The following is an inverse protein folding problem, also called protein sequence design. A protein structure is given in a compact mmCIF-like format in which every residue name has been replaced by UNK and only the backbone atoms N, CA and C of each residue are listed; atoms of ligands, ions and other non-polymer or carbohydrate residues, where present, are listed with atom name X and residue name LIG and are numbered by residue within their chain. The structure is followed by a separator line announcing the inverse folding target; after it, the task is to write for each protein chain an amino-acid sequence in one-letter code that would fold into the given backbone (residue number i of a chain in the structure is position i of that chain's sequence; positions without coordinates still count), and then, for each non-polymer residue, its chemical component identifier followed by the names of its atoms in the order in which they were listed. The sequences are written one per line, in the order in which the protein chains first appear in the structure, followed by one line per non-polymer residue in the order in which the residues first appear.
data_IF_812934502003
#
_entry.id   IF_812934502003
#
_cell.length_a   1.000
_cell.length_b   1.000
_cell.length_c   1.000
_cell.angle_alpha   90.00
_cell.angle_beta   90.00
_cell.angle_gamma   90.00
#
_symmetry.space_group_name_H-M   'P 1'
#
loop_
_entity.id
_entity.type
_entity.pdbx_description
1 polymer ?
#
# COMPACT_ATOMS: atom_id res chain seq x y z
N UNK A 1 17.47 -19.44 -2.32
CA UNK A 1 18.13 -18.63 -3.26
C UNK A 1 17.12 -17.45 -3.82
N UNK A 2 16.59 -16.45 -3.35
CA UNK A 2 15.50 -15.51 -3.89
C UNK A 2 16.30 -14.58 -5.12
N UNK A 3 15.59 -14.98 -6.25
CA UNK A 3 16.05 -14.42 -7.44
C UNK A 3 15.59 -12.88 -7.16
N UNK A 4 17.31 -11.86 -7.46
CA UNK A 4 16.48 -10.89 -7.34
C UNK A 4 15.94 -9.73 -8.08
N UNK A 5 15.13 -8.81 -7.81
CA UNK A 5 14.36 -8.28 -8.57
C UNK A 5 14.71 -7.50 -9.60
N UNK A 6 14.14 -7.36 -11.14
CA UNK A 6 14.85 -5.88 -11.70
C UNK A 6 14.39 -4.72 -10.84
N UNK A 7 14.33 -3.37 -11.12
CA UNK A 7 13.93 -2.65 -11.19
C UNK A 7 12.63 -1.90 -11.47
N UNK A 8 11.99 -2.32 -12.71
CA UNK A 8 10.60 -2.58 -12.83
C UNK A 8 9.73 -3.71 -11.97
N UNK A 9 10.23 -4.67 -11.82
CA UNK A 9 9.91 -5.13 -10.67
C UNK A 9 9.75 -4.90 -9.18
N UNK A 10 10.63 -4.21 -8.91
CA UNK A 10 11.25 -3.26 -7.43
C UNK A 10 10.00 -2.36 -7.48
N UNK A 11 9.69 -1.62 -8.23
CA UNK A 11 8.96 -0.70 -7.99
C UNK A 11 7.31 -1.54 -8.20
N UNK A 12 7.33 -1.77 -9.19
CA UNK A 12 5.43 -3.33 -9.05
C UNK A 12 5.28 -3.68 -7.91
N UNK A 13 6.59 -4.70 -7.28
CA UNK A 13 6.92 -4.76 -6.13
C UNK A 13 6.78 -4.34 -4.32
N UNK A 14 6.96 -2.77 -4.71
CA UNK A 14 6.59 -1.70 -3.35
C UNK A 14 4.60 -1.47 -3.61
N UNK A 15 4.37 -1.17 -5.02
CA UNK A 15 2.94 -1.21 -4.77
C UNK A 15 2.32 -2.07 -4.60
N UNK A 16 2.73 -3.07 -4.59
CA UNK A 16 2.27 -4.47 -4.64
C UNK A 16 1.76 -4.84 -2.83
N UNK A 17 2.84 -4.33 -2.48
CA UNK A 17 3.00 -4.46 -0.61
C UNK A 17 2.34 -3.22 0.19
N UNK A 18 2.23 -1.89 -1.18
CA UNK A 18 1.67 -0.91 -0.17
C UNK A 18 0.10 -1.40 -0.26
N UNK A 19 -0.57 -1.72 -1.33
CA UNK A 19 -2.03 -2.56 -1.10
C UNK A 19 -2.21 -3.27 -0.10
N UNK A 20 -1.15 -4.25 -0.28
CA UNK A 20 -1.28 -5.49 1.02
C UNK A 20 -1.34 -5.22 2.14
N UNK A 21 -0.76 -4.08 2.51
CA UNK A 21 -0.06 -3.31 3.64
C UNK A 21 -2.01 -2.89 4.23
N UNK A 22 -2.72 -1.85 3.11
CA UNK A 22 -3.86 -1.11 3.28
C UNK A 22 -4.92 -2.14 3.39
N UNK A 23 -4.59 -3.23 2.79
CA UNK A 23 -5.69 -4.75 3.11
C UNK A 23 -5.87 -4.89 4.50
N UNK A 24 -4.39 -5.15 4.66
CA UNK A 24 -4.06 -5.58 6.56
C UNK A 24 -4.95 -5.15 7.48
N UNK A 25 -4.53 -3.47 7.43
CA UNK A 25 -4.99 -2.57 8.09
C UNK A 25 -6.50 -2.20 8.26
N UNK A 26 -7.38 -2.47 6.95
CA UNK A 26 -8.61 -2.75 6.81
C UNK A 26 -9.22 -3.88 7.30
N UNK A 27 -8.58 -4.90 7.77
CA UNK A 27 -9.11 -6.56 8.13
C UNK A 27 -9.86 -6.78 7.18
N UNK A 28 -9.33 -6.53 5.93
CA UNK A 28 -10.26 -7.18 4.49
C UNK A 28 -9.21 -7.62 2.84
N UNK A 29 -9.89 -8.13 2.48
CA UNK A 29 -9.16 -8.77 0.97
C UNK A 29 -9.16 -7.55 0.07
N UNK A 30 -10.29 -6.23 0.31
CA UNK A 30 -9.57 -5.06 -0.31
C UNK A 30 -9.41 -3.65 0.41
N UNK A 31 -9.14 -2.69 -0.75
CA UNK A 31 -9.09 -1.62 -0.01
C UNK A 31 -9.46 -0.41 -1.01
N UNK A 32 -9.57 0.95 -0.62
CA UNK A 32 -10.43 1.79 -1.51
C UNK A 32 -9.44 2.25 -1.69
N UNK A 33 -9.61 2.93 -3.44
CA UNK A 33 -8.20 3.28 -4.11
C UNK A 33 -7.98 4.58 -3.57
N UNK A 34 -9.05 5.67 -3.39
CA UNK A 34 -8.93 7.25 -3.05
C UNK A 34 -8.47 7.08 -1.67
N UNK A 35 -9.13 6.01 -1.02
CA UNK A 35 -8.46 5.99 0.76
C UNK A 35 -7.24 5.64 0.61
N UNK A 36 -6.12 5.05 -0.24
CA UNK A 36 -5.21 4.09 -0.49
C UNK A 36 -4.32 6.19 -0.98
N UNK A 37 -4.95 6.18 -2.12
CA UNK A 37 -3.82 7.67 -2.64
C UNK A 37 -3.79 8.46 -1.49
N UNK A 38 -5.36 9.08 -0.52
CA UNK A 38 -5.52 10.04 0.38
C UNK A 38 -4.09 9.99 1.53
N UNK A 39 -3.52 8.73 1.63
CA UNK A 39 -2.49 8.53 2.58
C UNK A 39 -1.30 8.75 2.09
N UNK A 40 -1.12 9.00 0.62
CA UNK A 40 0.58 9.22 -0.08
C UNK A 40 0.32 10.38 -0.14
N UNK A 41 1.69 11.18 0.36
CA UNK A 41 1.72 12.35 -0.41
C UNK A 41 1.44 12.86 -1.48
N UNK A 42 1.25 14.23 -1.55
CA UNK A 42 0.48 15.04 -3.05
C UNK A 42 2.28 14.91 -4.10
N UNK A 43 2.88 14.87 -3.92
CA UNK A 43 4.45 14.78 -4.65
C UNK A 43 4.55 12.97 -5.28
N UNK A 44 3.86 12.40 -4.55
CA UNK A 44 4.29 10.66 -5.04
C UNK A 44 2.69 10.03 -5.93
N UNK A 45 1.87 10.79 -5.54
CA UNK A 45 -0.06 10.29 -5.98
C UNK A 45 0.25 9.95 -7.38
N UNK A 46 0.55 10.75 -8.25
CA UNK A 46 0.91 10.74 -9.97
C UNK A 46 1.45 9.68 -9.84
N UNK A 47 3.03 9.11 -9.76
CA UNK A 47 3.22 7.91 -9.79
C UNK A 47 2.55 6.92 -9.34
N UNK A 48 2.00 6.68 -8.30
CA UNK A 48 1.24 5.70 -7.43
C UNK A 48 0.10 5.49 -8.58
N UNK A 49 -0.59 6.36 -8.47
CA UNK A 49 -2.02 6.55 -9.04
C UNK A 49 -1.58 5.45 -10.81
N UNK A 50 -0.41 5.92 -11.29
CA UNK A 50 0.26 5.45 -12.72
C UNK A 50 0.35 3.86 -12.32
N UNK A 51 1.25 3.56 -11.25
CA UNK A 51 1.59 2.24 -11.16
C UNK A 51 0.08 1.57 -10.68
N UNK A 52 -0.57 1.79 -9.93
CA UNK A 52 -1.62 1.37 -9.86
C UNK A 52 -2.82 0.94 -10.60
N UNK A 53 -2.86 1.54 -11.79
CA UNK A 53 -3.45 2.02 -12.78
C UNK A 53 -3.06 0.02 -13.36
N UNK A 54 -1.41 0.42 -13.72
CA UNK A 54 -0.76 -0.61 -14.76
C UNK A 54 -1.05 -2.26 -13.57
N UNK A 55 -0.62 -1.89 -12.78
CA UNK A 55 -1.19 -3.09 -12.05
C UNK A 55 -2.39 -3.90 -11.73
N UNK A 56 -3.01 -3.06 -12.12
CA UNK A 56 -4.61 -3.16 -12.52
C UNK A 56 -4.90 -3.83 -14.19
N UNK A 57 -4.50 -3.19 -15.10
CA UNK A 57 -4.56 -3.18 -16.73
C UNK A 57 -3.69 -4.76 -16.46
N UNK A 58 -2.80 -5.17 -16.03
CA UNK A 58 -1.61 -6.14 -16.19
C UNK A 58 -2.79 -7.34 -15.59
N UNK A 59 -3.78 -6.83 -14.73
CA UNK A 59 -4.76 -8.13 -13.68
C UNK A 59 -4.06 -8.75 -12.33
N UNK A 60 -2.96 -7.64 -12.26
CA UNK A 60 -1.91 -8.15 -10.71
C UNK A 60 -3.12 -7.77 -9.81
N UNK A 61 -3.92 -6.48 -9.97
CA UNK A 61 -5.02 -6.30 -9.12
C UNK A 61 -6.44 -6.23 -9.71
N UNK A 62 -7.60 -6.36 -9.46
CA UNK A 62 -8.61 -6.33 -9.45
C UNK A 62 -9.33 -4.65 -9.04
N UNK A 63 -10.54 -4.41 -10.20
CA UNK A 63 -10.54 -3.62 -9.59
C UNK A 63 -12.30 -3.66 -9.49
N UNK A 64 -12.93 -3.08 -8.67
CA UNK A 64 -14.63 -3.34 -8.20
C UNK A 64 -15.37 -1.79 -7.64
N UNK A 65 -15.84 -0.68 -8.63
CA UNK A 65 -16.08 -0.06 -8.31
C UNK A 65 -14.98 1.26 -7.72
N UNK A 66 -14.46 1.56 -6.48
CA UNK A 66 -13.54 1.79 -5.66
C UNK A 66 -12.46 1.35 -5.04
N UNK A 67 -12.95 0.12 -4.79
CA UNK A 67 -12.10 -1.01 -3.86
C UNK A 67 -11.16 -2.07 -5.33
N UNK A 68 -9.73 -2.09 -4.49
CA UNK A 68 -8.81 -2.79 -5.63
C UNK A 68 -8.72 -3.72 -4.24
N UNK A 69 -8.22 -5.24 -5.04
CA UNK A 69 -7.39 -6.19 -4.43
C UNK A 69 -6.97 -6.99 -5.23
N UNK A 70 -5.94 -8.01 -4.89
CA UNK A 70 -5.35 -9.29 -5.31
C UNK A 70 -6.14 -9.77 -6.43
N UNK A 71 -5.86 -10.38 -7.02
CA UNK A 71 -6.22 -11.10 -8.32
C UNK A 71 -5.57 -12.60 -8.23
N UNK A 72 -6.16 -13.70 -8.71
CA UNK A 72 -5.04 -15.03 -7.90
C UNK A 72 -4.10 -14.77 -8.73
N UNK A 73 -3.91 -14.26 -10.04
CA UNK A 73 -2.60 -13.79 -10.53
C UNK A 73 -1.76 -13.29 -9.46
N UNK A 74 -2.23 -11.82 -9.08
CA UNK A 74 -1.90 -11.13 -8.33
C UNK A 74 -1.23 -11.34 -6.58
N UNK A 75 -2.11 -12.39 -6.28
CA UNK A 75 -1.35 -13.26 -5.42
C UNK A 75 0.29 -14.06 -5.59
N UNK A 76 -0.18 -14.76 -6.50
CA UNK A 76 1.56 -15.40 -7.55
C UNK A 76 2.93 -14.53 -7.59
N UNK A 77 1.99 -13.30 -8.35
CA UNK A 77 3.08 -12.02 -7.95
C UNK A 77 3.66 -12.20 -6.39
N UNK A 78 3.07 -11.27 -5.60
CA UNK A 78 2.74 -10.86 -4.30
C UNK A 78 3.82 -11.86 -3.83
N UNK A 79 3.84 -13.53 -3.45
CA UNK A 79 4.36 -14.17 -3.12
C UNK A 79 5.54 -14.28 -3.55
N UNK A 80 5.55 -14.10 -5.22
CA UNK A 80 7.25 -13.45 -5.14
C UNK A 80 7.99 -12.69 -5.17
N UNK A 81 7.51 -11.80 -4.72
CA UNK A 81 7.67 -10.07 -4.12
C UNK A 81 8.07 -10.28 -2.72
N UNK A 82 7.22 -11.12 -1.95
CA UNK A 82 7.67 -11.47 -0.30
C UNK A 82 8.57 -12.25 -0.14
N UNK A 83 8.89 -13.13 -1.08
CA UNK A 83 10.07 -14.11 -1.06
C UNK A 83 11.89 -13.51 -1.63
N UNK A 84 11.47 -12.56 -1.96
CA UNK A 84 12.48 -11.98 -2.85
C UNK A 84 12.92 -10.50 -1.87
N UNK A 85 12.06 -10.71 -1.23
CA UNK A 85 11.95 -9.54 0.03
C UNK A 85 12.37 -10.27 1.65
N UNK A 86 12.47 -11.38 1.80
CA UNK A 86 13.10 -12.80 2.96
C UNK A 86 11.83 -12.08 3.85
N UNK A 87 10.50 -11.80 2.96
CA UNK A 87 9.45 -11.40 3.94
C UNK A 87 8.77 -12.75 4.70
N UNK A 88 7.66 -12.75 5.43
CA UNK A 88 7.15 -14.32 6.60
C UNK A 88 6.43 -14.33 4.87
N UNK A 89 5.84 -15.60 5.21
CA UNK A 89 4.97 -16.73 4.24
C UNK A 89 3.88 -16.12 4.59
N UNK A 90 2.64 -15.62 3.95
CA UNK A 90 1.28 -15.25 4.22
C UNK A 90 0.38 -16.03 3.43
N UNK A 91 -0.60 -16.33 3.78
CA UNK A 91 -1.29 -17.16 3.57
C UNK A 91 -1.84 -16.94 2.25
N UNK A 92 -1.35 -16.36 1.57
CA UNK A 92 -1.17 -15.94 -0.18
C UNK A 92 -0.21 -16.67 -0.96
N UNK A 93 0.52 -17.67 0.15
CA UNK A 93 1.51 -18.34 -0.68
C UNK A 93 1.44 -19.92 -0.52
N UNK A 94 -0.04 -20.36 0.06
CA UNK A 94 -0.84 -21.28 0.14
C UNK A 94 -1.33 -21.80 -1.34
N UNK A 95 -1.69 -20.70 -1.73
CA UNK A 95 -2.43 -20.96 -3.35
C UNK A 95 -1.62 -20.89 -4.15
N UNK A 96 -1.39 -22.56 -5.22
CA UNK A 96 -0.82 -22.52 -6.28
C UNK A 96 0.22 -21.82 -6.98
N UNK A 97 1.38 -21.72 -6.69
CA UNK A 97 2.34 -20.90 -7.36
C UNK A 97 2.39 -22.07 -9.02
N UNK A 98 1.59 -21.21 -9.67
CA UNK A 98 2.32 -21.67 -11.14
C UNK A 98 3.51 -20.73 -11.73
N UNK A 99 4.45 -21.49 -11.75
CA UNK A 99 5.60 -20.28 -12.82
C UNK A 99 5.57 -19.93 -13.60
N UNK A 100 4.62 -20.45 -14.72
CA UNK A 100 4.50 -19.99 -16.18
C UNK A 100 3.37 -18.80 -16.20
N UNK A 101 2.44 -18.80 -14.87
CA UNK A 101 1.76 -17.11 -14.59
C UNK A 101 2.94 -16.20 -14.29
N UNK A 102 3.85 -16.85 -13.34
CA UNK A 102 4.72 -15.28 -12.69
C UNK A 102 5.69 -15.28 -14.01
N UNK A 103 6.07 -15.92 -14.77
CA UNK A 103 7.07 -15.31 -15.57
C UNK A 103 6.23 -14.69 -16.61
N UNK A 104 5.06 -14.79 -17.00
CA UNK A 104 4.07 -14.19 -17.98
C UNK A 104 4.33 -12.99 -16.73
N UNK A 105 3.88 -12.85 -15.74
CA UNK A 105 3.44 -11.37 -15.39
C UNK A 105 4.86 -10.47 -14.92
N UNK A 106 6.31 -11.27 -15.05
CA UNK A 106 7.24 -10.58 -14.52
C UNK A 106 7.46 -9.77 -16.28
N UNK A 107 7.37 -10.61 -17.43
CA UNK A 107 7.55 -10.22 -18.80
C UNK A 107 6.78 -9.15 -18.91
N UNK A 108 5.65 -8.89 -18.52
CA UNK A 108 4.25 -7.96 -18.59
C UNK A 108 5.06 -6.69 -18.05
N UNK A 109 5.44 -6.60 -16.82
CA UNK A 109 5.82 -5.85 -15.55
C UNK A 109 7.41 -5.26 -16.28
N UNK A 110 8.80 -5.69 -17.14
CA UNK A 110 9.02 -5.64 -17.44
C UNK A 110 9.22 -4.65 -18.85
N UNK A 111 8.15 -4.97 -19.45
CA UNK A 111 7.70 -4.41 -20.48
C UNK A 111 7.43 -3.05 -20.45
N UNK A 112 6.46 -2.57 -19.30
CA UNK A 112 5.47 -1.25 -19.03
C UNK A 112 6.48 -0.41 -18.50
N UNK A 113 6.35 0.96 -19.26
CA UNK A 113 7.35 1.86 -19.14
C UNK A 113 6.51 2.59 -17.58
N UNK A 114 5.63 2.50 -17.41
CA UNK A 114 5.12 3.02 -16.13
C UNK A 114 5.73 2.55 -14.63
N UNK A 115 6.28 1.13 -14.73
CA UNK A 115 7.30 0.89 -13.99
C UNK A 115 8.53 1.50 -13.60
N UNK A 116 8.90 1.98 -15.08
CA UNK A 116 10.06 3.06 -14.79
C UNK A 116 10.46 3.47 -13.65
N UNK A 117 11.90 3.36 -12.93
CA UNK A 117 11.88 4.09 -11.52
C UNK A 117 12.25 5.43 -11.79
N UNK A 118 11.39 6.94 -11.02
CA UNK A 118 11.36 7.96 -11.28
C UNK A 118 12.67 8.82 -10.83
N UNK A 119 13.45 7.63 -10.46
CA UNK A 119 14.45 8.57 -9.23
C UNK A 119 15.41 7.31 -8.90
N UNK A 120 16.31 7.34 -8.06
CA UNK A 120 17.15 6.09 -7.42
C UNK A 120 16.24 5.01 -6.50
N UNK A 121 16.77 4.21 -7.31
CA UNK A 121 15.37 2.77 -6.29
C UNK A 121 15.58 2.67 -4.74
N UNK A 122 16.70 2.96 -3.98
CA UNK A 122 16.88 3.35 -2.92
C UNK A 122 15.67 4.40 -2.36
N UNK A 123 15.53 5.42 -3.06
CA UNK A 123 14.13 6.18 -2.83
C UNK A 123 12.88 5.51 -3.41
N UNK A 124 12.79 4.68 -4.11
CA UNK A 124 11.66 3.77 -4.46
C UNK A 124 11.41 2.68 -3.13
N UNK A 125 12.66 2.22 -2.56
CA UNK A 125 12.50 1.40 -1.98
C UNK A 125 11.61 1.54 -0.51
N UNK A 126 12.11 3.54 -0.42
CA UNK A 126 12.01 4.28 1.03
C UNK A 126 10.87 4.43 0.91
N UNK A 127 9.61 4.56 -0.31
CA UNK A 127 7.95 4.99 -0.50
C UNK A 127 7.20 4.28 0.75
N UNK A 128 7.39 3.21 1.26
CA UNK A 128 6.88 2.37 2.58
C UNK A 128 6.81 3.36 3.67
N UNK A 129 8.48 3.45 3.80
CA UNK A 129 8.62 3.86 4.72
C UNK A 129 8.38 5.47 5.10
N UNK A 130 8.24 6.09 3.96
CA UNK A 130 7.76 7.48 3.73
C UNK A 130 6.41 7.53 3.55
N UNK A 131 5.35 7.02 3.02
CA UNK A 131 3.83 6.63 3.40
C UNK A 131 3.82 6.77 5.19
N UNK A 132 4.50 5.48 5.68
CA UNK A 132 4.08 5.17 7.08
C UNK A 132 4.63 6.27 7.86
N UNK A 133 6.05 7.53 7.73
CA UNK A 133 6.49 8.29 8.44
C UNK A 133 4.96 9.36 8.19
N UNK A 134 4.65 9.86 6.72
CA UNK A 134 3.50 10.80 6.97
C UNK A 134 2.26 10.18 7.77
N UNK A 135 1.85 9.05 7.36
CA UNK A 135 0.60 8.50 8.23
C UNK A 135 0.53 8.70 9.67
N UNK A 136 1.83 8.19 10.05
CA UNK A 136 2.16 8.86 11.55
C UNK A 136 2.01 9.82 11.92
N UNK A 137 2.38 11.40 11.40
CA UNK A 137 2.36 12.82 11.41
C UNK A 137 0.82 13.04 11.61
N UNK A 138 0.29 12.49 10.02
CA UNK A 138 -1.50 12.93 10.10
C UNK A 138 -2.26 12.18 11.34
N UNK A 139 -1.99 11.13 11.66
CA UNK A 139 -2.63 11.01 12.81
C UNK A 139 -2.59 11.53 14.27
N UNK A 140 -1.67 11.67 14.36
CA UNK A 140 -0.51 12.03 15.36
C UNK A 140 -1.53 13.74 15.53
N UNK A 141 -1.79 14.32 14.39
CA UNK A 141 -2.52 15.94 14.20
C UNK A 141 -4.07 15.59 14.64
N UNK A 142 -4.18 14.67 14.36
CA UNK A 142 -5.68 14.74 14.73
C UNK A 142 -6.25 14.08 16.06
N UNK A 143 -5.18 13.25 16.13
CA UNK A 143 -5.33 13.04 17.91
C UNK A 143 -5.52 13.79 18.92
N UNK A 144 -4.88 14.95 18.60
CA UNK A 144 -4.83 16.09 19.54
C UNK A 144 -6.12 17.52 19.88
N UNK A 145 -6.53 17.32 18.57
CA UNK A 145 -8.39 18.51 18.55
C UNK A 145 -9.17 17.53 19.73
N UNK A 146 -9.01 16.24 19.84
CA UNK A 146 -10.16 16.08 20.99
C UNK A 146 -10.28 15.84 22.43
N UNK A 147 -8.78 16.24 22.95
CA UNK A 147 -8.46 16.32 24.14
C UNK A 147 -8.70 17.67 24.95
N UNK A 148 -8.61 18.77 23.96
CA UNK A 148 -8.61 19.94 24.47
C UNK A 148 -10.31 20.62 24.09
N UNK A 149 -11.03 19.80 23.69
CA UNK A 149 -12.84 20.27 23.58
C UNK A 149 -13.31 19.82 25.05
N UNK A 150 -12.57 18.25 25.67
CA UNK A 150 -13.32 17.77 26.77
C UNK A 150 -12.80 18.61 28.16
N UNK A 151 -12.16 18.88 28.07
CA UNK A 151 -11.27 20.18 29.00
C UNK A 151 -12.45 21.54 29.35
N UNK A 152 -12.61 21.89 28.33
CA UNK A 152 -13.63 23.06 28.83
C UNK A 152 -14.98 22.82 29.23
N UNK A 153 -15.50 21.41 29.12
CA UNK A 153 -16.99 21.77 29.54
C UNK A 153 -16.99 21.02 31.17
N UNK A 154 -15.47 20.24 31.69
CA UNK A 154 -15.92 19.94 33.06
C UNK A 154 -15.95 21.56 33.82
N UNK A 155 -15.08 22.70 32.94
CA UNK A 155 -14.96 23.31 34.25
C UNK A 155 -15.95 24.32 34.80
N UNK A 156 -16.86 24.22 33.53
CA UNK A 156 -18.46 25.48 33.44
C UNK A 156 -19.46 24.47 34.67
N UNK A 157 -19.28 23.35 34.35
CA UNK A 157 -20.67 22.39 35.38
C UNK A 157 -19.95 22.34 37.00
N UNK A 158 -18.84 23.03 37.08
CA UNK A 158 -18.17 23.17 38.60
C UNK A 158 -18.58 24.48 38.98
N UNK A 159 -18.83 25.08 38.09
CA UNK A 159 -19.07 26.52 38.83
C UNK A 159 -21.25 26.92 39.37
N UNK A 160 -21.77 25.78 38.56
CA UNK A 160 -22.91 25.68 38.86
C UNK A 160 -23.48 25.14 40.07
N UNK A 161 -22.94 24.07 40.54
CA UNK A 161 -23.26 23.74 41.66
C UNK A 161 -22.61 24.51 42.82
N UNK A 162 -21.87 25.64 43.46
CA UNK A 162 -21.27 26.10 44.35
C UNK A 162 -22.29 27.46 44.42
N UNK A 163 -23.69 27.72 43.87
CA UNK A 163 -24.27 29.05 44.03
C UNK A 163 -25.91 28.55 44.70
#
# INVERSE_FOLDING_TARGET
MGQALTDRETVAGVLALLVRERCATASGRKTSRTGLQSSIPVSERPSVRRGLDALVERGILAMNGEDIGFTSKGKVFLAHVQRANDMAPTNYEQDESDPAVLAHLLTLIEEDPRFEPGGPLDEVRMLPARIDGFRKARSSRLGKKWLVLGGLAAAVAAFTVMR
#
